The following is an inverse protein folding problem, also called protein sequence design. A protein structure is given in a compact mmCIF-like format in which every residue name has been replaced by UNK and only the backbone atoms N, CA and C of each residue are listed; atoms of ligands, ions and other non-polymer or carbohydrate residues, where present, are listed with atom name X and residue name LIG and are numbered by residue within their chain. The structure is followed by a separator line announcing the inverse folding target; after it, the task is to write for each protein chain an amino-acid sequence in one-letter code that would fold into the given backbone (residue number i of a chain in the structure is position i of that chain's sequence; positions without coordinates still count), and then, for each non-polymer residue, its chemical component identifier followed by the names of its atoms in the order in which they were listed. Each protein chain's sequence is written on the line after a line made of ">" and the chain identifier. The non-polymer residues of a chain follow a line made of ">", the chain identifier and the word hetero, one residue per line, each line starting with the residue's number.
data_IF_037815265864
#
_entry.id   IF_037815265864
#
_cell.length_a   1.000
_cell.length_b   1.000
_cell.length_c   1.000
_cell.angle_alpha   90.00
_cell.angle_beta   90.00
_cell.angle_gamma   90.00
#
_symmetry.space_group_name_H-M   'P 1'
#
loop_
_entity.id
_entity.type
_entity.pdbx_description
1 polymer ?
#
# COMPACT_ATOMS: atom_id res chain seq x y z
N UNK A 1 14.89 -30.62 -2.94
CA UNK A 1 13.95 -29.49 -3.49
C UNK A 1 14.27 -27.82 -2.71
N UNK A 2 14.76 -27.21 -3.35
CA UNK A 2 15.22 -25.62 -2.77
C UNK A 2 13.56 -24.48 -3.01
N UNK A 3 13.21 -24.48 -1.77
CA UNK A 3 11.76 -23.51 -1.31
C UNK A 3 12.70 -21.95 -1.82
N UNK A 4 11.99 -21.50 -3.20
CA UNK A 4 12.71 -19.67 -2.93
C UNK A 4 11.85 -19.31 -2.23
N UNK A 5 12.31 -18.75 -1.53
CA UNK A 5 11.40 -17.49 -0.48
C UNK A 5 12.67 -16.53 -1.05
N UNK A 6 12.03 -15.71 -1.91
CA UNK A 6 12.49 -14.40 -2.57
C UNK A 6 11.66 -13.46 -1.50
N UNK A 7 12.77 -13.54 -0.87
CA UNK A 7 12.69 -12.12 0.22
C UNK A 7 11.85 -11.27 -0.18
N UNK A 8 10.34 -10.97 0.49
CA UNK A 8 9.74 -9.58 -0.06
C UNK A 8 10.48 -8.19 0.70
N UNK A 9 10.89 -7.64 -0.44
CA UNK A 9 11.22 -5.96 -0.20
C UNK A 9 10.92 -5.01 0.45
N UNK A 10 9.81 -5.60 1.57
CA UNK A 10 8.40 -5.54 2.11
C UNK A 10 8.66 -4.11 3.44
N UNK A 11 10.10 -4.29 3.82
CA UNK A 11 10.76 -3.62 4.98
C UNK A 11 10.99 -2.60 5.16
N UNK A 12 11.24 -1.48 3.90
CA UNK A 12 11.27 -0.22 4.47
C UNK A 12 10.05 0.61 4.63
N UNK A 13 8.73 0.30 4.24
CA UNK A 13 7.63 1.00 4.45
C UNK A 13 6.83 0.63 5.84
N UNK A 14 7.20 0.08 6.14
CA UNK A 14 6.88 -1.04 7.91
C UNK A 14 6.77 0.40 8.82
N UNK A 15 7.78 1.26 9.09
CA UNK A 15 8.27 2.36 10.17
C UNK A 15 6.98 3.29 9.88
N UNK A 16 6.95 3.91 8.71
CA UNK A 16 5.59 5.02 8.09
C UNK A 16 4.30 4.76 8.17
N UNK A 17 3.81 3.42 8.76
CA UNK A 17 1.56 3.35 8.75
C UNK A 17 1.83 3.75 10.16
N UNK A 18 0.65 4.46 9.88
CA UNK A 18 0.17 4.65 11.51
C UNK A 18 -0.38 3.34 12.08
N UNK A 19 -0.55 3.25 13.53
CA UNK A 19 -0.77 1.89 14.25
C UNK A 19 -1.79 0.98 14.06
N UNK A 20 -3.03 1.87 13.76
CA UNK A 20 -4.25 1.37 13.32
C UNK A 20 -4.15 0.78 12.11
N UNK A 21 -3.41 1.10 11.27
CA UNK A 21 -3.37 0.41 9.88
C UNK A 21 -2.76 -0.81 10.26
N UNK A 22 -1.29 -1.03 10.89
CA UNK A 22 -0.64 -2.11 11.66
C UNK A 22 -1.84 -3.29 12.24
N UNK A 23 -2.55 -2.54 13.19
CA UNK A 23 -3.50 -3.07 13.89
C UNK A 23 -4.23 -4.07 12.54
N UNK A 24 -5.25 -3.51 11.99
CA UNK A 24 -5.70 -4.15 10.67
C UNK A 24 -5.21 -4.80 9.95
N UNK A 25 -3.95 -4.90 9.68
CA UNK A 25 -2.83 -5.75 8.84
C UNK A 25 -2.30 -6.99 9.49
N UNK A 26 -2.70 -6.71 10.89
CA UNK A 26 -2.39 -8.01 11.59
C UNK A 26 -3.74 -8.88 11.51
N UNK A 27 -4.96 -8.40 12.13
CA UNK A 27 -6.31 -8.89 12.16
C UNK A 27 -6.47 -9.58 10.76
N UNK A 28 -6.52 -8.91 9.52
CA UNK A 28 -6.36 -9.51 8.06
C UNK A 28 -5.55 -10.38 8.06
N UNK A 29 -4.26 -10.80 8.39
CA UNK A 29 -3.49 -11.82 8.38
C UNK A 29 -3.39 -13.15 9.49
N UNK A 30 -4.60 -12.58 10.20
CA UNK A 30 -5.00 -13.80 11.38
C UNK A 30 -5.85 -14.19 10.65
N UNK A 31 -6.99 -13.54 9.96
CA UNK A 31 -8.28 -14.32 9.40
C UNK A 31 -7.47 -14.96 8.35
N UNK A 32 -6.84 -14.80 7.50
CA UNK A 32 -6.27 -15.19 6.25
C UNK A 32 -5.26 -16.67 6.47
N UNK A 33 -5.02 -16.67 8.07
CA UNK A 33 -4.36 -17.76 8.33
C UNK A 33 -5.46 -18.95 8.71
N UNK A 34 -6.38 -18.23 9.67
CA UNK A 34 -7.31 -19.06 9.76
C UNK A 34 -8.41 -19.70 8.57
N UNK A 35 -8.26 -19.03 7.62
CA UNK A 35 -8.96 -19.50 6.23
C UNK A 35 -8.00 -20.35 5.35
N UNK A 36 -6.96 -20.01 5.56
CA UNK A 36 -5.87 -21.22 5.03
C UNK A 36 -5.89 -22.45 5.55
N UNK A 37 -6.01 -22.35 7.04
CA UNK A 37 -5.67 -23.56 8.08
C UNK A 37 -7.33 -24.17 7.56
N UNK A 38 -8.13 -23.85 8.04
CA UNK A 38 -9.62 -24.88 8.21
C UNK A 38 -10.31 -24.87 7.02
N UNK A 39 -10.21 -23.68 6.08
CA UNK A 39 -11.16 -23.45 4.51
C UNK A 39 -12.28 -23.10 4.71
N UNK A 40 -12.76 -22.59 6.42
CA UNK A 40 -14.41 -22.40 6.70
C UNK A 40 -14.61 -20.84 5.82
N UNK A 41 -15.84 -20.57 5.82
CA UNK A 41 -16.30 -19.67 4.88
C UNK A 41 -16.84 -18.33 5.54
N UNK A 42 -16.84 -18.50 7.29
CA UNK A 42 -16.63 -17.40 8.07
C UNK A 42 -15.40 -16.28 8.22
N UNK A 43 -14.32 -17.48 8.16
CA UNK A 43 -12.82 -16.95 8.19
C UNK A 43 -12.82 -16.05 6.93
N UNK A 44 -13.04 -16.53 5.90
CA UNK A 44 -13.08 -15.85 4.33
C UNK A 44 -14.08 -14.44 4.45
N UNK A 45 -15.06 -14.72 4.88
CA UNK A 45 -15.51 -13.57 5.08
C UNK A 45 -15.13 -12.35 5.69
N UNK A 46 -14.97 -12.78 6.99
CA UNK A 46 -13.76 -11.88 7.89
C UNK A 46 -13.14 -11.17 7.02
N UNK A 47 -11.75 -12.13 6.26
CA UNK A 47 -10.44 -11.80 5.53
C UNK A 47 -11.15 -10.51 4.61
N UNK A 48 -12.07 -11.05 3.83
CA UNK A 48 -12.41 -10.00 2.97
C UNK A 48 -12.98 -8.62 3.60
N UNK A 49 -13.92 -8.72 4.37
CA UNK A 49 -14.43 -7.42 5.39
C UNK A 49 -13.34 -6.18 5.84
N UNK A 50 -12.50 -6.83 6.36
CA UNK A 50 -10.88 -6.52 6.73
C UNK A 50 -10.36 -6.04 5.55
N UNK A 51 -9.91 -6.58 4.43
CA UNK A 51 -9.47 -6.44 3.35
C UNK A 51 -9.62 -4.88 3.10
N UNK A 52 -11.47 -5.18 2.95
CA UNK A 52 -12.08 -3.83 2.63
C UNK A 52 -12.06 -2.55 3.42
N UNK A 53 -12.19 -2.65 4.46
CA UNK A 53 -11.25 -1.61 5.25
C UNK A 53 -10.33 -1.35 5.20
N UNK A 54 -9.27 -2.17 5.10
CA UNK A 54 -8.02 -1.74 4.77
C UNK A 54 -8.01 -0.91 3.62
N UNK A 55 -8.40 -1.49 2.40
CA UNK A 55 -8.46 -0.43 1.23
C UNK A 55 -8.80 1.00 1.16
N UNK A 56 -10.08 0.90 2.10
CA UNK A 56 -10.88 2.20 2.40
C UNK A 56 -9.67 3.60 2.96
N UNK A 57 -8.76 2.80 4.37
CA UNK A 57 -8.09 3.12 4.93
C UNK A 57 -6.69 3.39 4.45
N UNK A 58 -6.33 3.11 3.41
CA UNK A 58 -5.28 3.57 2.80
C UNK A 58 -5.14 4.74 1.97
N UNK A 59 -6.34 4.56 1.00
CA UNK A 59 -6.95 5.71 0.22
C UNK A 59 -6.88 6.40 1.06
N UNK A 60 -7.78 6.55 2.05
CA UNK A 60 -7.32 7.99 2.90
C UNK A 60 -6.55 8.28 3.46
N UNK A 61 -5.84 7.97 4.23
CA UNK A 61 -4.28 8.00 3.93
C UNK A 61 -3.44 8.62 3.05
N UNK A 62 -3.21 8.03 1.87
CA UNK A 62 -3.22 8.44 0.53
C UNK A 62 -3.63 10.01 0.12
N UNK A 63 -4.56 10.30 0.35
CA UNK A 63 -5.60 10.94 -0.17
C UNK A 63 -4.93 12.23 0.85
N UNK A 64 -4.82 12.10 2.40
CA UNK A 64 -4.45 13.16 3.29
C UNK A 64 -3.13 13.36 3.27
N UNK A 65 -2.63 12.45 2.57
CA UNK A 65 -0.73 12.66 2.52
C UNK A 65 -0.60 13.91 1.07
N UNK A 66 -1.54 13.50 -0.17
CA UNK A 66 -1.24 14.33 -0.98
C UNK A 66 -2.29 15.63 -0.32
N UNK A 67 -2.71 15.76 0.33
CA UNK A 67 -3.69 17.14 0.72
C UNK A 67 -2.81 17.98 1.13
N UNK A 68 -2.33 17.27 1.98
CA UNK A 68 -0.86 17.83 3.07
C UNK A 68 0.16 18.29 2.20
N UNK A 69 0.95 17.55 1.18
CA UNK A 69 1.62 17.68 0.36
C UNK A 69 1.48 18.66 -0.64
N UNK A 70 -0.23 18.94 -1.38
CA UNK A 70 -0.57 19.86 -2.00
C UNK A 70 -0.25 21.03 -0.94
N UNK A 71 -1.23 21.29 0.16
CA UNK A 71 -1.16 22.63 0.85
C UNK A 71 0.36 23.11 1.13
N UNK A 72 1.79 22.14 1.27
CA UNK A 72 2.73 22.74 1.62
C UNK A 72 3.42 22.90 0.70
N UNK A 73 2.86 22.94 -0.74
CA UNK A 73 3.25 23.28 -1.95
C UNK A 73 3.56 25.03 -2.08
N UNK A 74 4.88 25.61 -2.16
CA UNK A 74 4.90 26.85 -2.41
C UNK A 74 5.88 27.06 -3.66
N UNK A 75 5.77 28.47 -4.08
CA UNK A 75 6.78 28.88 -5.44
C UNK A 75 8.17 29.06 -4.64
N UNK A 76 8.84 29.56 -3.73
CA UNK A 76 9.42 30.11 -2.73
C UNK A 76 10.81 28.88 -2.68
N UNK A 77 10.16 27.98 -2.70
CA UNK A 77 11.21 26.95 -2.28
C UNK A 77 11.31 25.74 -3.99
N UNK A 78 10.58 25.91 -4.82
CA UNK A 78 10.75 25.52 -5.56
C UNK A 78 9.82 24.05 -5.85
N UNK A 79 9.55 24.26 -4.33
CA UNK A 79 8.48 22.33 -4.49
C UNK A 79 7.71 22.41 -5.48
N UNK A 80 6.90 23.72 -6.27
CA UNK A 80 5.69 23.28 -7.05
C UNK A 80 6.05 22.82 -8.60
N UNK A 81 7.76 22.93 -8.45
CA UNK A 81 8.17 22.56 -9.87
C UNK A 81 8.55 21.33 -9.99
N UNK A 82 9.44 20.85 -8.65
CA UNK A 82 10.16 19.44 -8.26
C UNK A 82 8.65 18.50 -8.11
N UNK A 83 7.71 18.68 -7.85
CA UNK A 83 6.74 17.60 -7.72
C UNK A 83 6.01 17.80 -9.17
N UNK A 84 5.57 18.78 -9.69
CA UNK A 84 4.70 18.90 -11.57
C UNK A 84 5.52 17.98 -12.06
N UNK A 85 7.00 18.24 -12.16
CA UNK A 85 7.91 17.88 -13.63
C UNK A 85 8.00 16.47 -13.17
N UNK A 86 7.84 15.58 -11.81
CA UNK A 86 7.41 14.02 -11.26
C UNK A 86 6.65 13.24 -12.45
N UNK A 87 5.53 14.32 -12.93
CA UNK A 87 4.45 14.01 -13.69
C UNK A 87 5.01 13.82 -14.75
N UNK A 88 5.61 14.79 -15.56
CA UNK A 88 5.97 15.10 -16.81
C UNK A 88 7.08 14.00 -17.64
N UNK A 89 7.74 13.02 -16.51
CA UNK A 89 8.07 11.82 -16.94
C UNK A 89 7.21 10.46 -17.82
N UNK A 90 7.07 10.67 -18.98
CA UNK A 90 6.94 9.80 -20.09
C UNK A 90 7.37 8.40 -19.41
N UNK A 91 6.52 6.93 -18.74
CA UNK A 91 6.91 6.23 -18.54
C UNK A 91 7.49 5.59 -20.27
N UNK A 92 8.41 5.07 -20.14
CA UNK A 92 8.88 4.23 -21.59
C UNK A 92 8.12 3.01 -21.04
N UNK A 93 7.33 2.69 -22.07
CA UNK A 93 6.82 0.94 -21.47
C UNK A 93 7.67 0.80 -22.42
N UNK A 94 8.53 -0.45 -22.27
CA UNK A 94 9.11 -1.29 -22.35
C UNK A 94 8.44 -1.95 -23.48
N UNK A 95 8.36 -1.39 -24.87
CA UNK A 95 8.13 -2.34 -26.11
C UNK A 95 9.30 -3.57 -26.24
N UNK A 96 8.43 -4.71 -25.53
CA UNK A 96 9.21 -5.71 -26.63
C UNK A 96 9.14 -6.17 -27.65
N UNK A 97 10.02 -6.47 -28.28
CA UNK A 97 10.22 -6.67 -29.75
C UNK A 97 10.02 -8.59 -29.38
N UNK A 98 9.21 -8.93 -29.72
CA UNK A 98 8.59 -10.52 -30.15
C UNK A 98 9.18 -10.95 -28.91
#
# INVERSE_FOLDING_TARGET
>A
MAYNSSKRSAHNNCHFLPPHLKQLITHRNQARKAWQLFRDPPSKRLYNQIQAQLRKQFKLHNDNTWENKLASLTNEDNSLWLTTSRFKKKTRQNSYPY
#
